data_IF_114103073980
#
_entry.id   IF_114103073980
#
_cell.length_a   1.000
_cell.length_b   1.000
_cell.length_c   1.000
_cell.angle_alpha   90.00
_cell.angle_beta   90.00
_cell.angle_gamma   90.00
#
_symmetry.space_group_name_H-M   'P 1'
#
loop_
_entity.id
_entity.type
_entity.pdbx_description
1 polymer ?
#
# COMPACT_ATOMS: atom_id res chain seq x y z
N UNK A 1 -13.74 -2.81 -9.67
CA UNK A 1 -13.12 -1.72 -9.05
C UNK A 1 -11.70 -2.29 -9.25
N UNK A 2 -11.41 -2.36 -10.77
CA UNK A 2 -9.30 -2.65 -10.99
C UNK A 2 -9.00 -1.74 -11.31
N UNK A 3 -6.98 -1.75 -10.90
CA UNK A 3 -6.24 -1.27 -10.86
C UNK A 3 -5.78 -1.81 -12.46
N UNK A 4 -5.65 -0.82 -13.06
CA UNK A 4 -4.68 -1.03 -14.69
C UNK A 4 -3.92 -0.46 -15.31
N UNK A 5 -2.62 -0.88 -15.33
CA UNK A 5 -1.81 -0.44 -16.24
C UNK A 5 -1.42 -1.04 -17.78
N UNK A 6 -1.28 0.27 -18.44
CA UNK A 6 -1.41 -0.37 -19.96
C UNK A 6 0.11 0.33 -20.27
N UNK A 7 0.92 -0.36 -20.90
CA UNK A 7 1.72 0.00 -21.84
C UNK A 7 2.80 0.65 -20.77
N UNK A 8 2.94 0.78 -19.74
CA UNK A 8 3.50 1.75 -18.59
C UNK A 8 5.09 1.45 -19.11
N UNK A 9 5.70 2.49 -19.04
CA UNK A 9 7.17 2.43 -18.88
C UNK A 9 7.76 3.78 -18.23
N UNK A 10 8.63 3.40 -17.13
CA UNK A 10 9.33 4.60 -16.54
C UNK A 10 10.86 4.66 -16.95
N UNK A 11 11.24 5.78 -16.87
CA UNK A 11 12.87 6.16 -17.25
C UNK A 11 12.96 7.60 -16.30
N UNK A 12 13.79 7.99 -15.93
CA UNK A 12 14.68 9.01 -15.51
C UNK A 12 14.65 9.99 -16.94
N UNK A 13 14.67 11.24 -16.11
CA UNK A 13 14.77 12.50 -16.67
C UNK A 13 16.22 12.72 -17.88
N UNK A 14 17.14 12.00 -17.30
CA UNK A 14 18.14 11.47 -18.32
C UNK A 14 18.26 10.43 -19.77
N UNK A 15 16.77 9.92 -19.30
CA UNK A 15 16.47 8.85 -20.66
C UNK A 15 17.08 7.19 -19.64
N UNK A 16 17.28 7.37 -19.28
CA UNK A 16 17.50 5.64 -19.21
C UNK A 16 16.30 4.90 -18.00
N UNK A 17 15.76 3.88 -19.36
CA UNK A 17 14.66 3.95 -19.14
C UNK A 17 14.93 2.31 -17.05
N UNK A 18 13.79 2.55 -16.72
CA UNK A 18 13.75 1.95 -15.45
C UNK A 18 12.91 0.57 -15.75
N UNK A 19 11.76 0.54 -16.89
CA UNK A 19 11.58 -0.54 -17.21
C UNK A 19 10.40 0.15 -18.53
N UNK A 20 9.86 -1.09 -19.52
CA UNK A 20 8.76 -0.87 -20.90
C UNK A 20 8.22 -1.61 -20.62
N UNK A 21 6.92 -0.76 -21.15
CA UNK A 21 5.73 -2.16 -22.07
C UNK A 21 5.48 -2.85 -21.22
N UNK A 22 4.92 -2.48 -19.68
CA UNK A 22 4.37 -3.05 -18.45
C UNK A 22 3.13 -2.98 -18.61
N UNK A 23 2.43 -4.41 -18.80
CA UNK A 23 1.15 -3.81 -19.01
C UNK A 23 0.51 -5.31 -17.36
N UNK A 24 -0.52 -4.64 -16.52
CA UNK A 24 -1.19 -5.55 -15.35
C UNK A 24 -2.38 -4.61 -14.96
N UNK A 25 -3.06 -5.49 -15.03
CA UNK A 25 -4.57 -5.35 -14.44
C UNK A 25 -4.42 -6.35 -12.89
N UNK A 26 -5.05 -5.47 -11.98
CA UNK A 26 -4.91 -5.82 -10.63
C UNK A 26 -6.58 -5.66 -10.61
N UNK A 27 -7.35 -7.17 -10.11
CA UNK A 27 -9.05 -7.10 -9.73
C UNK A 27 -9.34 -7.07 -8.36
N UNK A 28 -10.69 -6.86 -7.89
CA UNK A 28 -10.90 -6.04 -6.95
C UNK A 28 -10.86 -7.64 -6.09
N UNK A 29 -9.86 -7.49 -4.38
CA UNK A 29 -9.82 -8.70 -4.05
C UNK A 29 -8.79 -9.68 -4.64
N UNK A 30 -8.46 -8.89 -5.65
CA UNK A 30 -7.04 -9.66 -5.91
C UNK A 30 -5.77 -8.68 -5.13
N UNK A 31 -4.54 -9.66 -4.55
CA UNK A 31 -3.11 -9.02 -4.41
C UNK A 31 -2.12 -10.04 -5.41
N UNK A 32 -1.81 -8.86 -6.14
CA UNK A 32 -0.58 -9.06 -7.14
C UNK A 32 0.50 -9.05 -6.51
N UNK A 33 1.98 -9.54 -6.24
CA UNK A 33 2.74 -9.22 -5.87
C UNK A 33 4.02 -8.97 -7.23
N UNK A 34 4.91 -8.27 -7.04
CA UNK A 34 6.01 -7.83 -7.98
C UNK A 34 6.94 -8.03 -7.54
N UNK A 35 7.56 -9.02 -7.55
CA UNK A 35 9.24 -9.57 -7.21
C UNK A 35 10.48 -8.79 -7.92
N UNK A 36 11.65 -8.32 -7.30
CA UNK A 36 12.77 -8.17 -8.24
C UNK A 36 14.12 -7.62 -7.25
N UNK A 37 14.99 -7.40 -7.81
CA UNK A 37 16.03 -6.92 -7.18
C UNK A 37 15.91 -5.53 -6.37
N UNK A 38 16.67 -5.12 -5.40
CA UNK A 38 16.69 -3.81 -5.03
C UNK A 38 16.85 -2.38 -6.63
N UNK A 39 16.26 -1.50 -6.63
CA UNK A 39 16.74 -0.66 -7.86
C UNK A 39 16.09 -0.90 -8.76
N UNK A 40 15.53 -1.70 -8.92
CA UNK A 40 14.67 -2.17 -10.53
C UNK A 40 13.23 -1.62 -10.87
N UNK A 41 12.94 -0.03 -9.59
CA UNK A 41 11.86 0.73 -9.79
C UNK A 41 11.03 0.14 -9.15
N UNK A 42 10.75 -0.83 -8.33
CA UNK A 42 9.14 -1.33 -7.82
C UNK A 42 8.57 -0.12 -6.66
N UNK A 43 9.54 0.21 -5.88
CA UNK A 43 8.69 1.80 -5.56
C UNK A 43 8.69 3.06 -6.39
N UNK A 44 9.12 3.14 -7.18
CA UNK A 44 8.95 4.28 -8.14
C UNK A 44 7.85 4.05 -9.02
N UNK A 45 7.50 2.40 -9.15
CA UNK A 45 6.28 1.97 -9.99
C UNK A 45 5.04 2.84 -8.92
N UNK A 46 5.25 2.12 -7.50
CA UNK A 46 4.24 2.91 -6.38
C UNK A 46 4.14 4.09 -6.07
N UNK A 47 5.33 4.72 -6.34
CA UNK A 47 4.63 5.81 -6.91
C UNK A 47 4.13 6.91 -7.55
N UNK A 48 4.53 6.59 -9.02
CA UNK A 48 4.16 6.65 -10.47
C UNK A 48 2.50 6.36 -10.23
N UNK A 49 1.83 5.32 -9.36
CA UNK A 49 0.69 5.53 -9.58
C UNK A 49 -0.06 6.16 -8.32
N UNK A 50 0.97 6.34 -7.15
CA UNK A 50 0.21 6.96 -6.09
C UNK A 50 0.26 8.53 -6.46
N UNK A 51 0.92 8.89 -7.17
CA UNK A 51 0.79 10.51 -8.08
C UNK A 51 1.97 11.51 -6.75
N UNK A 52 2.42 10.58 -6.71
CA UNK A 52 4.44 10.96 -5.98
C UNK A 52 5.24 10.92 -6.61
N UNK A 53 5.31 10.54 -7.63
CA UNK A 53 6.63 10.63 -8.73
C UNK A 53 7.79 11.62 -8.45
N UNK A 54 9.00 11.39 -8.37
CA UNK A 54 10.01 12.22 -8.34
C UNK A 54 10.19 13.07 -9.33
N UNK A 55 10.29 13.83 -9.19
CA UNK A 55 10.76 14.85 -10.92
C UNK A 55 12.14 14.47 -11.45
N UNK A 56 12.98 13.26 -11.14
CA UNK A 56 13.52 12.80 -11.72
C UNK A 56 13.23 11.56 -12.81
N UNK A 57 12.50 11.41 -12.59
CA UNK A 57 11.33 10.18 -13.36
C UNK A 57 10.60 10.83 -13.98
N UNK A 58 10.34 10.03 -15.49
CA UNK A 58 8.78 10.37 -16.20
C UNK A 58 8.24 9.24 -16.56
N UNK A 59 7.11 8.98 -16.59
CA UNK A 59 6.18 7.95 -17.39
C UNK A 59 5.36 7.96 -18.15
N UNK A 60 5.23 7.33 -19.17
CA UNK A 60 4.59 6.96 -20.12
C UNK A 60 3.65 5.80 -20.38
N UNK A 61 2.61 5.50 -20.70
CA UNK A 61 1.45 4.98 -21.17
C UNK A 61 0.31 4.98 -20.20
N UNK A 62 -0.80 4.02 -19.46
CA UNK A 62 -1.59 5.08 -18.90
C UNK A 62 -1.82 4.30 -17.47
N UNK A 63 -2.38 4.71 -16.23
CA UNK A 63 -3.03 4.50 -15.11
C UNK A 63 -3.96 5.02 -15.17
N UNK A 64 -5.06 3.73 -15.07
CA UNK A 64 -6.58 3.89 -14.54
C UNK A 64 -6.64 2.95 -13.25
N UNK A 65 -7.65 3.37 -12.38
CA UNK A 65 -8.57 2.98 -11.37
C UNK A 65 -9.93 2.93 -11.45
N UNK A 66 -10.62 2.07 -11.59
CA UNK A 66 -12.13 1.85 -11.47
C UNK A 66 -12.76 2.62 -13.18
N UNK A 67 -12.15 2.52 -14.08
CA UNK A 67 -12.13 3.34 -15.06
C UNK A 67 -11.93 4.51 -15.23
N UNK A 68 -11.31 5.08 -14.61
CA UNK A 68 -11.10 6.64 -14.31
C UNK A 68 -9.46 6.64 -14.35
N UNK A 69 -9.05 7.45 -15.51
CA UNK A 69 -7.76 7.93 -15.90
C UNK A 69 -7.00 8.22 -14.18
N UNK A 70 -5.88 8.44 -14.27
CA UNK A 70 -5.08 8.93 -13.12
C UNK A 70 -3.93 9.94 -13.55
N UNK A 71 -3.72 9.61 -14.47
CA UNK A 71 -2.11 10.13 -15.22
C UNK A 71 -2.35 12.05 -14.91
N UNK A 72 -3.48 12.38 -15.47
CA UNK A 72 -3.85 14.08 -14.88
C UNK A 72 -4.34 14.06 -13.04
N UNK A 73 -4.69 13.18 -12.42
CA UNK A 73 -5.32 13.45 -11.38
C UNK A 73 -3.50 13.71 -10.13
N UNK A 74 -4.43 15.23 -9.48
CA UNK A 74 -3.41 15.23 -8.52
C UNK A 74 -3.21 13.98 -7.00
N UNK A 75 -2.04 13.40 -6.73
CA UNK A 75 -2.55 12.35 -5.64
C UNK A 75 -3.11 12.57 -4.43
N UNK A 76 -3.51 13.45 -4.17
CA UNK A 76 -4.86 13.26 -2.82
C UNK A 76 -5.95 13.02 -3.65
N UNK A 77 -6.70 13.16 -4.43
CA UNK A 77 -7.94 12.84 -5.47
C UNK A 77 -7.97 11.50 -6.02
N UNK A 78 -6.77 10.77 -6.27
CA UNK A 78 -6.10 9.07 -6.75
C UNK A 78 -6.66 8.21 -5.73
N UNK A 79 -7.76 8.42 -4.62
CA UNK A 79 -7.97 7.72 -3.67
C UNK A 79 -7.04 6.11 -3.48
N UNK A 80 -5.98 6.97 -3.54
CA UNK A 80 -4.76 5.04 -3.31
C UNK A 80 -4.21 5.48 -1.85
N UNK A 81 -4.10 3.88 -1.37
CA UNK A 81 -3.95 3.74 0.05
C UNK A 81 -2.26 3.43 -0.36
N UNK A 82 -0.84 3.94 0.56
CA UNK A 82 0.26 3.12 0.72
C UNK A 82 0.62 2.36 1.94
N UNK A 83 1.00 0.92 2.28
CA UNK A 83 1.79 1.04 3.44
C UNK A 83 2.74 1.08 2.40
N UNK A 84 3.52 2.00 3.11
CA UNK A 84 5.20 2.19 2.92
C UNK A 84 6.40 0.89 4.00
N UNK A 85 7.50 0.70 3.70
CA UNK A 85 8.11 0.34 4.29
C UNK A 85 8.46 0.48 5.92
N UNK A 86 8.29 2.08 6.13
CA UNK A 86 8.55 2.96 7.07
C UNK A 86 6.93 2.71 7.24
N UNK A 87 6.67 2.47 8.77
CA UNK A 87 4.86 2.59 9.29
C UNK A 87 4.50 4.30 9.10
N UNK A 88 5.15 5.10 9.09
CA UNK A 88 5.25 6.54 8.95
C UNK A 88 3.65 7.09 9.86
N UNK A 89 3.93 6.49 11.24
CA UNK A 89 2.95 7.33 12.33
C UNK A 89 3.50 8.40 12.28
N UNK A 90 2.41 9.39 12.80
CA UNK A 90 2.55 10.62 12.93
C UNK A 90 3.20 10.63 14.52
N UNK A 91 4.41 10.59 15.35
CA UNK A 91 4.81 11.00 16.17
C UNK A 91 4.60 11.57 17.33
N UNK A 92 4.26 12.50 16.80
CA UNK A 92 3.46 13.68 18.16
C UNK A 92 1.98 13.00 18.08
N UNK A 93 1.13 11.98 17.68
CA UNK A 93 -0.30 11.70 18.06
C UNK A 93 -0.43 10.40 18.56
N UNK A 94 -0.99 10.12 19.25
CA UNK A 94 -1.54 9.25 19.86
C UNK A 94 -2.06 7.90 19.01
N UNK A 95 -1.63 6.35 19.54
CA UNK A 95 -2.00 5.65 18.64
C UNK A 95 -3.95 5.91 17.73
N UNK A 96 -4.72 5.72 18.94
CA UNK A 96 -6.07 6.67 18.58
C UNK A 96 -6.30 8.04 17.86
N UNK A 97 -5.28 8.55 17.53
CA UNK A 97 -5.20 10.02 16.87
C UNK A 97 -4.46 9.37 15.53
N UNK A 98 -3.40 9.06 15.23
CA UNK A 98 -3.29 8.08 14.08
C UNK A 98 -4.52 7.63 13.26
N UNK A 99 -5.05 6.62 14.27
CA UNK A 99 -6.49 6.08 13.56
C UNK A 99 -7.29 7.02 13.06
N UNK A 100 -7.55 8.20 13.55
CA UNK A 100 -8.41 8.98 13.68
C UNK A 100 -8.30 9.87 12.51
N UNK A 101 -7.23 10.11 12.55
CA UNK A 101 -6.47 11.42 11.53
C UNK A 101 -7.09 11.10 10.05
N UNK A 102 -7.09 9.26 9.61
CA UNK A 102 -7.09 9.02 8.16
C UNK A 102 -8.57 8.71 7.99
N UNK A 103 -9.76 8.83 9.10
CA UNK A 103 -11.15 8.72 8.77
C UNK A 103 -11.64 9.44 8.14
N UNK A 104 -12.67 9.57 7.03
CA UNK A 104 -13.15 10.46 5.86
C UNK A 104 -13.72 11.86 6.71
N UNK A 105 -13.60 13.19 6.03
CA UNK A 105 -13.96 14.16 6.95
C UNK A 105 -15.60 14.49 7.01
N UNK A 106 -16.54 13.49 6.69
CA UNK A 106 -17.55 13.14 7.05
C UNK A 106 -18.07 12.61 8.61
N UNK A 107 -16.91 11.96 8.89
CA UNK A 107 -16.80 11.79 10.40
C UNK A 107 -16.18 12.73 11.17
N UNK A 108 -16.93 13.44 12.12
CA UNK A 108 -16.57 14.14 13.34
C UNK A 108 -16.77 14.30 14.27
N UNK A 109 -15.92 15.10 15.40
CA UNK A 109 -16.08 15.02 16.62
C UNK A 109 -16.05 13.93 17.71
N UNK A 110 -17.01 13.35 18.67
CA UNK A 110 -16.84 11.61 19.24
C UNK A 110 -16.86 11.00 18.31
N UNK A 111 -17.70 11.15 17.27
CA UNK A 111 -18.12 9.46 16.23
C UNK A 111 -16.21 9.03 15.87
N UNK A 112 -15.76 10.10 15.39
CA UNK A 112 -14.43 10.15 15.11
C UNK A 112 -13.27 9.39 16.01
N UNK A 113 -13.38 9.88 17.29
CA UNK A 113 -12.46 8.94 18.14
C UNK A 113 -13.19 7.52 18.47
N UNK A 114 -14.70 7.35 18.53
CA UNK A 114 -15.68 5.90 19.16
C UNK A 114 -14.85 5.28 17.64
N UNK A 115 -14.62 5.22 16.66
CA UNK A 115 -14.81 4.64 14.99
C UNK A 115 -13.02 4.21 15.39
N UNK A 116 -12.22 5.33 15.84
CA UNK A 116 -10.77 4.40 16.05
C UNK A 116 -10.55 3.70 17.01
N UNK A 117 -11.35 3.89 17.94
CA UNK A 117 -11.20 3.19 18.95
C UNK A 117 -11.47 1.51 18.90
N UNK A 118 -12.59 2.04 18.05
CA UNK A 118 -13.44 0.35 17.66
C UNK A 118 -12.25 -0.37 16.40
N UNK A 119 -11.49 0.46 15.88
CA UNK A 119 -10.98 0.01 14.66
C UNK A 119 -9.84 -0.82 15.80
N UNK A 120 -8.92 0.00 16.73
CA UNK A 120 -7.88 -0.56 17.93
C UNK A 120 -8.73 -2.25 18.25
N UNK A 121 -9.63 -2.40 18.76
CA UNK A 121 -10.19 -3.60 19.29
C UNK A 121 -10.69 -4.14 18.03
N UNK A 122 -10.59 -4.40 16.88
CA UNK A 122 -10.81 -4.89 16.12
C UNK A 122 -9.63 -5.78 15.75
N UNK A 123 -8.39 -4.61 15.76
CA UNK A 123 -6.92 -5.54 15.76
C UNK A 123 -6.44 -5.80 16.87
N UNK A 124 -7.32 -5.73 18.36
CA UNK A 124 -6.48 -6.31 19.47
C UNK A 124 -5.30 -5.30 19.95
N UNK A 125 -6.06 -3.92 20.05
CA UNK A 125 -4.14 -3.30 20.36
C UNK A 125 -5.50 -2.34 21.83
N UNK A 126 -6.85 -2.06 21.72
CA UNK A 126 -7.09 -1.35 23.10
C UNK A 126 -6.59 -0.81 23.73
N UNK A 127 -5.75 -1.17 24.54
CA UNK A 127 -5.02 -0.92 25.68
C UNK A 127 -3.60 -0.26 25.36
N UNK A 128 -3.60 0.13 23.73
CA UNK A 128 -2.48 1.15 23.38
C UNK A 128 -3.33 2.11 22.87
N UNK A 129 -4.55 2.61 22.88
CA UNK A 129 -5.13 3.61 22.20
C UNK A 129 -4.66 5.04 22.71
N UNK A 130 -4.01 5.49 24.17
CA UNK A 130 -3.17 6.31 24.26
C UNK A 130 -1.73 6.45 24.42
N UNK A 131 -1.11 5.38 23.93
CA UNK A 131 -0.28 5.49 24.03
C UNK A 131 0.72 5.74 22.56
N UNK A 132 1.92 6.41 22.43
CA UNK A 132 2.73 7.00 21.17
C UNK A 132 3.08 5.72 20.61
N UNK A 133 3.84 6.34 19.12
CA UNK A 133 4.34 5.22 18.26
C UNK A 133 5.81 4.91 18.36
N UNK A 134 6.62 5.72 19.89
CA UNK A 134 7.69 5.01 20.05
C UNK A 134 7.68 4.18 21.55
N UNK A 135 6.23 4.24 22.10
CA UNK A 135 6.36 3.26 22.86
C UNK A 135 5.66 1.85 22.46
N UNK A 136 5.60 1.83 21.68
CA UNK A 136 5.11 0.43 20.88
C UNK A 136 5.96 -0.36 20.35
N UNK A 137 5.62 -2.16 19.81
CA UNK A 137 6.29 -2.57 19.28
C UNK A 137 6.70 -2.36 17.67
N UNK A 138 7.32 -2.96 16.86
CA UNK A 138 7.35 -2.79 15.32
C UNK A 138 5.97 -3.79 14.93
N UNK A 139 6.13 -4.54 15.04
CA UNK A 139 4.83 -5.28 14.74
C UNK A 139 3.26 -4.60 15.36
N UNK A 140 3.18 -4.32 16.33
CA UNK A 140 2.15 -3.30 16.85
C UNK A 140 2.24 -2.02 15.69
N UNK A 141 3.23 -1.19 15.83
CA UNK A 141 3.38 -0.07 14.76
C UNK A 141 3.21 -0.06 13.19
N UNK A 142 3.13 -1.51 12.73
CA UNK A 142 2.56 -1.86 11.17
C UNK A 142 1.01 -2.43 11.29
N UNK A 143 0.87 -2.66 12.48
CA UNK A 143 -1.18 -3.32 12.66
C UNK A 143 -1.68 -1.85 12.57
N UNK A 144 -0.82 -0.76 13.04
CA UNK A 144 -1.46 0.36 13.18
C UNK A 144 -1.69 0.77 12.25
N UNK A 145 -0.53 1.19 11.17
CA UNK A 145 -0.05 1.74 9.77
C UNK A 145 -1.22 1.24 8.58
N UNK A 146 -1.54 -0.58 8.67
CA UNK A 146 -1.83 -0.73 7.94
C UNK A 146 -3.70 -0.29 7.90
N UNK A 147 -4.04 -0.35 9.27
CA UNK A 147 -5.24 -0.26 9.87
C UNK A 147 -5.67 1.57 9.44
N UNK A 148 -4.76 2.33 9.65
CA UNK A 148 -4.99 3.88 8.96
C UNK A 148 -4.80 3.66 8.11
N UNK A 149 -3.92 3.14 6.92
CA UNK A 149 -4.31 3.23 5.67
C UNK A 149 -5.63 2.53 5.20
N UNK A 150 -6.28 1.57 5.68
CA UNK A 150 -7.82 0.79 4.89
C UNK A 150 -8.86 1.95 6.01
N UNK A 151 -8.81 2.82 7.10
CA UNK A 151 -9.65 3.62 7.48
C UNK A 151 -10.02 4.79 6.68
N UNK A 152 -9.08 5.33 5.83
CA UNK A 152 -8.92 6.10 4.68
C UNK A 152 -9.94 5.86 3.50
N UNK A 153 -10.36 4.46 3.36
CA UNK A 153 -11.22 4.04 2.57
C UNK A 153 -10.72 4.19 1.14
N UNK A 154 -9.52 3.56 0.87
CA UNK A 154 -8.84 3.42 -0.26
C UNK A 154 -9.80 2.77 -1.38
N UNK A 155 -9.09 3.23 -3.16
CA UNK A 155 -10.08 2.28 -3.52
C UNK A 155 -8.97 1.06 -4.12
N UNK A 156 -7.44 1.70 -4.21
CA UNK A 156 -6.03 0.44 -4.35
C UNK A 156 -5.39 0.33 -3.00
N UNK A 157 -4.66 -0.31 -2.58
CA UNK A 157 -4.02 -0.79 -1.65
C UNK A 157 -2.26 -0.65 -2.01
N UNK A 158 -1.33 -0.45 -1.80
CA UNK A 158 -0.14 -0.27 -2.37
C UNK A 158 0.82 -0.21 -1.44
N UNK A 159 1.47 -1.23 -1.24
CA UNK A 159 2.54 -2.05 0.14
C UNK A 159 4.03 -2.25 -1.07
N UNK A 160 4.44 -1.16 -0.13
CA UNK A 160 6.44 -1.31 -0.41
C UNK A 160 6.54 -1.98 0.59
N UNK A 161 7.59 -3.05 0.42
CA UNK A 161 8.02 -4.36 1.24
C UNK A 161 7.46 -4.31 2.66
N UNK A 162 6.00 -4.45 2.62
CA UNK A 162 5.55 -4.26 4.29
C UNK A 162 5.94 -5.29 5.38
N UNK A 163 6.31 -6.16 5.07
CA UNK A 163 7.04 -7.42 6.10
C UNK A 163 8.87 -6.68 6.60
N UNK A 164 9.53 -6.39 5.54
CA UNK A 164 10.93 -6.02 5.50
C UNK A 164 11.42 -5.64 7.38
N UNK A 165 10.85 -5.12 8.01
CA UNK A 165 11.38 -4.97 9.26
C UNK A 165 10.52 -5.70 10.37
N UNK A 166 10.13 -6.71 10.16
CA UNK A 166 9.44 -7.45 10.90
C UNK A 166 10.54 -8.72 11.26
N UNK A 167 10.38 -9.03 12.36
CA UNK A 167 11.42 -11.41 12.72
C UNK A 167 10.53 -11.97 12.16
N UNK A 168 10.96 -13.04 11.95
CA UNK A 168 10.27 -13.83 11.33
C UNK A 168 8.85 -14.09 11.96
N UNK A 169 9.07 -15.07 13.00
CA UNK A 169 7.69 -15.35 13.18
C UNK A 169 6.47 -14.12 13.22
N UNK A 170 6.65 -12.89 13.66
CA UNK A 170 5.96 -11.93 13.49
C UNK A 170 5.67 -11.24 12.03
N UNK A 171 6.36 -11.69 11.01
CA UNK A 171 6.38 -11.47 9.94
C UNK A 171 5.24 -12.47 9.26
N UNK A 172 5.47 -13.84 9.79
CA UNK A 172 4.87 -14.82 8.94
C UNK A 172 3.15 -14.17 9.45
N UNK A 173 2.63 -14.10 10.93
CA UNK A 173 1.42 -13.67 11.46
C UNK A 173 0.88 -12.81 10.80
N UNK A 174 1.95 -11.39 10.55
CA UNK A 174 1.54 -10.46 10.09
C UNK A 174 0.42 -10.41 8.42
N UNK A 175 1.79 -11.12 7.79
CA UNK A 175 1.44 -11.31 6.79
C UNK A 175 0.26 -11.78 6.14
N UNK A 176 -0.63 -13.20 7.01
CA UNK A 176 -1.63 -13.76 7.28
C UNK A 176 -2.88 -12.67 7.56
N UNK A 177 -2.83 -11.97 8.36
CA UNK A 177 -3.62 -10.76 8.65
C UNK A 177 -3.88 -9.59 7.51
N UNK A 178 -2.45 -9.33 7.08
CA UNK A 178 -2.66 -8.02 6.05
C UNK A 178 -3.61 -8.89 5.13
N UNK A 179 -3.19 -10.16 4.44
CA UNK A 179 -4.26 -10.81 3.18
C UNK A 179 -5.80 -10.56 3.81
N UNK A 180 -6.26 -10.66 5.03
CA UNK A 180 -7.18 -11.32 5.26
C UNK A 180 -8.07 -9.68 4.92
N UNK A 181 -7.43 -8.82 5.69
CA UNK A 181 -7.71 -7.51 6.09
C UNK A 181 -7.87 -6.68 4.21
N UNK A 182 -7.11 -7.23 3.03
CA UNK A 182 -7.08 -6.75 2.03
C UNK A 182 -8.48 -7.38 1.14
N UNK A 183 -8.45 -8.70 1.64
CA UNK A 183 -9.49 -9.22 1.20
C UNK A 183 -10.55 -9.17 1.58
N UNK A 184 -11.00 -8.36 2.90
CA UNK A 184 -12.24 -8.04 3.85
C UNK A 184 -12.48 -6.69 3.05
N UNK A 185 -11.56 -5.82 2.28
CA UNK A 185 -11.78 -4.90 2.03
C UNK A 185 -12.32 -4.92 1.05
N UNK A 186 -12.10 -5.60 0.30
CA UNK A 186 -12.10 -6.48 -1.41
C UNK A 186 -11.77 -4.79 -2.15
N UNK A 187 -10.50 -4.50 -2.09
CA UNK A 187 -10.08 -3.73 -3.24
C UNK A 187 -8.68 -4.21 -4.27
N UNK A 188 -8.52 -3.91 -4.91
CA UNK A 188 -7.04 -4.46 -5.92
C UNK A 188 -6.10 -3.98 -4.90
N UNK A 189 -5.44 -4.92 -4.76
CA UNK A 189 -4.16 -4.65 -3.85
C UNK A 189 -2.48 -5.49 -4.58
N UNK A 190 -1.56 -4.43 -4.89
CA UNK A 190 -0.11 -4.11 -5.55
C UNK A 190 0.79 -4.22 -4.28
N UNK A 191 1.31 -5.33 -4.30
CA UNK A 191 2.38 -5.77 -3.55
C UNK A 191 3.92 -5.68 -3.67
N UNK A 192 5.00 -4.98 -3.78
CA UNK A 192 6.22 -4.89 -4.25
C UNK A 192 7.04 -5.47 -3.01
N UNK A 193 8.07 -6.70 -3.28
CA UNK A 193 9.02 -7.33 -2.63
C UNK A 193 10.10 -7.85 -3.48
N UNK A 194 10.99 -8.01 -2.52
CA UNK A 194 12.40 -8.68 -3.04
C UNK A 194 12.51 -10.45 -2.15
N UNK A 195 11.91 -10.53 -1.57
CA UNK A 195 11.57 -11.46 -0.44
C UNK A 195 10.76 -13.10 -0.89
N UNK A 196 10.73 -14.03 -1.55
CA UNK A 196 10.10 -14.98 -1.79
C UNK A 196 9.40 -14.96 -0.52
N UNK A 197 9.78 -14.87 0.54
CA UNK A 197 8.97 -15.44 2.08
C UNK A 197 7.89 -14.29 1.99
N UNK A 198 7.99 -13.34 1.44
CA UNK A 198 6.15 -12.17 1.60
C UNK A 198 5.40 -12.84 0.57
N UNK A 199 5.80 -13.41 -0.76
CA UNK A 199 4.35 -13.76 -1.38
C UNK A 199 3.55 -14.49 -0.57
N UNK A 200 2.21 -14.26 -0.59
CA UNK A 200 1.17 -14.69 -0.51
C UNK A 200 1.15 -15.80 -1.45
N UNK A 201 0.77 -17.39 -0.52
CA UNK A 201 0.40 -18.46 -1.48
C UNK A 201 -0.55 -18.51 -2.15
N UNK A 202 -1.48 -17.93 -2.51
CA UNK A 202 -2.73 -17.73 -3.33
C UNK A 202 -2.67 -16.43 -4.02
N UNK A 203 -1.18 -15.30 -3.94
CA UNK A 203 -1.20 -14.37 -4.94
C UNK A 203 -0.91 -14.52 -6.36
N UNK A 204 -0.87 -13.80 -7.25
CA UNK A 204 -0.28 -13.79 -8.27
C UNK A 204 1.03 -13.20 -8.27
N UNK A 205 2.41 -13.83 -8.51
CA UNK A 205 3.48 -13.38 -8.50
C UNK A 205 3.89 -12.90 -10.21
N UNK A 206 4.50 -11.72 -10.04
CA UNK A 206 5.55 -11.39 -11.21
C UNK A 206 6.98 -11.22 -10.69
N UNK A 207 7.15 -11.91 -11.78
CA UNK A 207 9.12 -11.49 -11.13
C UNK A 207 9.82 -10.70 -12.40
N UNK A 208 10.73 -9.65 -11.78
CA UNK A 208 11.36 -9.26 -12.58
C UNK A 208 12.30 -9.82 -13.89
N UNK A 209 12.59 -9.41 -15.18
CA UNK A 209 11.71 -8.52 -15.59
C UNK A 209 10.56 -8.71 -16.01
N UNK A 210 9.46 -7.51 -15.82
CA UNK A 210 8.36 -7.28 -15.40
C UNK A 210 8.08 -7.51 -17.15
N UNK A 211 8.44 -8.34 -18.17
CA UNK A 211 8.07 -8.29 -19.52
C UNK A 211 6.91 -8.94 -19.48
N UNK A 212 5.61 -8.38 -20.35
CA UNK A 212 4.37 -8.64 -21.34
C UNK A 212 4.64 -10.53 -21.14
N UNK A 213 4.81 -11.13 -20.58
CA UNK A 213 4.56 -12.55 -21.02
C UNK A 213 3.47 -13.16 -20.47
N UNK A 214 2.55 -12.95 -21.70
CA UNK A 214 1.27 -13.54 -22.48
C UNK A 214 0.30 -13.48 -21.21
N UNK A 215 -0.98 -12.70 -21.33
CA UNK A 215 -2.02 -13.22 -20.58
C UNK A 215 -2.35 -14.30 -21.33
#
# INVERSE_FOLDING_TARGET
MSLCLENLAIHKTNGDALFSDFNLTVEPGEIVTLMGPSGCGKSTLLDAIAGHLSSEFDYSGSITLSEQNLDSMPAHKRQVGILFQDDLLFPHLTVWENLAFALPDSIKGAQRKEQALQALKNISLSKLAESYPDQISGGQRARIALTRMLLAQPKVALLDEPYSKLDKELREQFRAWVVDQLKEANIPALMVTHDNEDVPADSRCITWPWEAKHA
#
